data_IF_312141987348
#
_entry.id   IF_312141987348
#
_cell.length_a   1.000
_cell.length_b   1.000
_cell.length_c   1.000
_cell.angle_alpha   90.00
_cell.angle_beta   90.00
_cell.angle_gamma   90.00
#
_symmetry.space_group_name_H-M   'P 1'
#
loop_
_entity.id
_entity.type
_entity.pdbx_description
1 polymer ?
#
# COMPACT_ATOMS: atom_id res chain seq x y z
N UNK A 1 -3.24 30.81 -13.75
CA UNK A 1 -2.66 29.71 -14.24
C UNK A 1 -3.15 28.97 -14.14
N UNK A 2 -3.90 28.07 -14.87
CA UNK A 2 -4.53 26.88 -15.17
C UNK A 2 -3.96 25.44 -14.52
N UNK A 3 -3.85 25.08 -13.67
CA UNK A 3 -3.02 23.87 -13.51
C UNK A 3 -3.49 22.41 -14.48
N UNK A 4 -2.48 22.43 -15.37
CA UNK A 4 -2.72 21.01 -16.04
C UNK A 4 -3.77 19.45 -15.58
N UNK A 5 -5.13 19.59 -16.11
CA UNK A 5 -5.80 18.27 -15.61
C UNK A 5 -5.35 17.17 -15.27
N UNK A 6 -3.92 16.87 -15.68
CA UNK A 6 -3.62 15.73 -15.11
C UNK A 6 -3.08 15.83 -13.90
N UNK A 7 -2.23 16.74 -13.33
CA UNK A 7 -1.36 17.31 -12.33
C UNK A 7 -2.93 17.51 -11.26
N UNK A 8 -4.07 17.90 -11.62
CA UNK A 8 -5.27 18.22 -10.18
C UNK A 8 -5.87 16.29 -10.01
N UNK A 9 -5.83 15.78 -11.05
CA UNK A 9 -5.75 14.13 -10.83
C UNK A 9 -4.92 13.31 -10.21
N UNK A 10 -3.72 13.41 -10.13
CA UNK A 10 -2.57 13.38 -9.07
C UNK A 10 -2.72 13.69 -8.00
N UNK A 11 -2.87 15.20 -7.47
CA UNK A 11 -3.26 15.88 -6.15
C UNK A 11 -4.68 15.00 -5.31
N UNK A 12 -5.88 14.87 -6.59
CA UNK A 12 -6.90 14.05 -5.40
C UNK A 12 -6.70 12.58 -5.31
N UNK A 13 -5.70 11.71 -6.24
CA UNK A 13 -5.43 10.62 -6.27
C UNK A 13 -4.20 10.36 -4.85
N UNK A 14 -3.45 11.56 -4.75
CA UNK A 14 -2.51 11.51 -2.82
C UNK A 14 -3.71 12.07 -2.01
N UNK A 15 -4.98 12.76 -2.19
CA UNK A 15 -6.01 12.47 -0.98
C UNK A 15 -6.15 11.78 -0.75
N UNK A 16 -6.59 11.12 -1.69
CA UNK A 16 -7.65 9.19 -1.49
C UNK A 16 -6.59 8.15 -0.95
N UNK A 17 -5.71 8.58 -1.36
CA UNK A 17 -4.35 7.41 -0.65
C UNK A 17 -3.92 8.03 0.64
N UNK A 18 -4.13 8.87 1.11
CA UNK A 18 -3.72 9.19 2.62
C UNK A 18 -5.13 9.15 3.33
N UNK A 19 -6.26 9.17 2.71
CA UNK A 19 -7.42 8.79 3.46
C UNK A 19 -7.32 7.60 3.75
N UNK A 20 -7.00 6.67 2.39
CA UNK A 20 -7.09 5.09 2.72
C UNK A 20 -6.44 5.01 3.66
N UNK A 21 -4.73 5.49 3.55
CA UNK A 21 -3.81 4.80 4.50
C UNK A 21 -4.28 5.39 6.72
N UNK A 22 -4.91 6.27 6.25
CA UNK A 22 -5.68 6.52 7.78
C UNK A 22 -6.62 5.64 8.45
N UNK A 23 -6.97 5.37 7.32
CA UNK A 23 -8.36 3.58 7.14
C UNK A 23 -7.43 2.62 7.94
N UNK A 24 -6.51 2.03 6.61
CA UNK A 24 -5.74 1.01 7.12
C UNK A 24 -4.83 1.48 8.64
N UNK A 25 -4.53 2.48 8.85
CA UNK A 25 -4.00 2.37 10.27
C UNK A 25 -4.99 2.11 11.38
N UNK A 26 -6.11 2.58 11.30
CA UNK A 26 -6.92 2.13 12.21
C UNK A 26 -7.73 1.06 12.31
N UNK A 27 -8.18 0.40 11.50
CA UNK A 27 -8.27 -1.13 11.23
C UNK A 27 -6.91 -1.81 11.61
N UNK A 28 -5.46 -1.25 11.48
CA UNK A 28 -4.35 -2.17 12.21
C UNK A 28 -4.35 -2.21 13.42
N UNK A 29 -4.60 -1.11 14.21
CA UNK A 29 -4.53 -0.79 15.48
C UNK A 29 -5.75 -1.86 16.11
N UNK A 30 -6.69 -1.60 15.52
CA UNK A 30 -8.38 -2.47 16.17
C UNK A 30 -7.59 -3.75 16.01
N UNK A 31 -7.47 -4.37 14.66
CA UNK A 31 -7.05 -5.82 14.84
C UNK A 31 -6.16 -6.32 15.66
N UNK A 32 -4.85 -5.28 15.89
CA UNK A 32 -3.68 -5.33 17.03
C UNK A 32 -4.62 -6.17 18.50
N UNK A 33 -5.34 -4.83 18.86
CA UNK A 33 -6.01 -5.00 19.87
C UNK A 33 -7.14 -5.87 20.23
N UNK A 34 -7.79 -6.68 18.90
CA UNK A 34 -8.49 -7.62 19.06
C UNK A 34 -7.64 -9.17 18.65
N UNK A 35 -6.27 -8.82 18.16
CA UNK A 35 -5.61 -10.18 18.32
C UNK A 35 -4.98 -10.44 19.57
N UNK A 36 -4.66 -9.12 20.62
CA UNK A 36 -4.17 -8.98 21.93
C UNK A 36 -5.02 -9.94 22.97
N UNK A 37 -5.99 -9.67 22.79
CA UNK A 37 -7.27 -9.91 23.99
C UNK A 37 -7.21 -11.39 22.90
N UNK A 38 -7.80 -11.46 22.08
CA UNK A 38 -7.81 -13.23 21.32
C UNK A 38 -6.98 -13.85 22.09
N UNK A 39 -4.95 -14.23 21.80
CA UNK A 39 -4.07 -14.31 22.05
C UNK A 39 -3.98 -14.76 23.90
N UNK A 40 -4.10 -13.59 24.39
CA UNK A 40 -4.51 -13.73 25.66
C UNK A 40 -5.29 -14.93 26.88
N UNK A 41 -6.39 -14.52 25.83
CA UNK A 41 -7.58 -15.80 26.28
C UNK A 41 -7.07 -17.39 25.79
N UNK A 42 -6.44 -17.57 24.78
CA UNK A 42 -6.21 -19.15 24.45
C UNK A 42 -4.83 -19.48 24.60
N UNK A 43 -3.81 -18.55 25.26
CA UNK A 43 -2.51 -19.29 25.35
C UNK A 43 -2.45 -18.54 26.77
N UNK A 44 -2.79 -17.94 27.27
CA UNK A 44 -2.35 -17.31 29.15
C UNK A 44 -1.45 -16.22 28.44
N UNK A 45 -0.90 -15.57 27.55
CA UNK A 45 0.45 -15.25 27.49
C UNK A 45 0.08 -14.65 26.45
N UNK A 46 1.31 -13.08 26.50
CA UNK A 46 1.05 -12.32 25.00
C UNK A 46 2.16 -12.64 24.11
N UNK A 47 3.39 -13.52 24.52
CA UNK A 47 4.52 -14.18 23.98
C UNK A 47 4.27 -14.21 21.96
N UNK A 48 3.30 -15.24 21.80
CA UNK A 48 2.97 -15.54 20.63
C UNK A 48 2.46 -14.40 19.57
N UNK A 49 2.01 -13.37 20.30
CA UNK A 49 1.17 -12.08 19.55
C UNK A 49 2.86 -10.77 19.42
N UNK A 50 3.11 -11.04 20.39
CA UNK A 50 4.61 -10.15 20.22
C UNK A 50 5.59 -10.80 18.92
N UNK A 51 5.61 -12.13 19.11
CA UNK A 51 6.39 -12.85 18.16
C UNK A 51 6.01 -12.52 16.33
N UNK A 52 4.56 -12.53 16.29
CA UNK A 52 4.09 -12.36 14.98
C UNK A 52 3.91 -10.44 15.08
N UNK A 53 3.89 -9.67 15.35
CA UNK A 53 4.37 -8.36 15.14
C UNK A 53 5.84 -8.39 15.16
N UNK A 54 6.57 -8.82 15.67
CA UNK A 54 8.16 -8.72 14.88
C UNK A 54 8.51 -9.70 14.02
N UNK A 55 7.99 -11.06 13.63
CA UNK A 55 7.74 -11.52 12.20
C UNK A 55 7.31 -10.59 11.16
N UNK A 56 6.23 -9.94 11.20
CA UNK A 56 5.63 -9.18 10.26
C UNK A 56 6.87 -7.60 10.14
N UNK A 57 7.04 -7.68 11.42
CA UNK A 57 8.50 -6.36 11.31
C UNK A 57 9.68 -6.81 9.82
N UNK A 58 10.13 -7.94 10.25
CA UNK A 58 11.26 -8.59 9.51
C UNK A 58 11.15 -8.31 8.43
N UNK A 59 9.67 -9.49 7.80
CA UNK A 59 8.92 -9.42 6.70
C UNK A 59 8.81 -8.03 5.92
N UNK A 60 8.36 -7.34 6.57
CA UNK A 60 7.97 -5.90 5.88
C UNK A 60 9.63 -5.06 5.63
N UNK A 61 10.43 -5.20 6.17
CA UNK A 61 12.00 -4.11 6.00
C UNK A 61 12.46 -5.56 5.07
N UNK A 62 12.35 -6.78 4.58
CA UNK A 62 12.85 -7.34 3.71
C UNK A 62 11.81 -7.51 2.55
N UNK A 63 10.29 -7.03 1.99
CA UNK A 63 9.62 -6.39 1.35
C UNK A 63 9.96 -5.07 1.14
N UNK A 64 10.26 -3.86 1.99
CA UNK A 64 10.31 -2.41 2.12
C UNK A 64 11.32 -2.35 0.46
N UNK A 65 11.85 -2.61 -0.05
CA UNK A 65 12.92 -2.10 -1.01
C UNK A 65 11.70 -3.03 -2.43
N UNK A 66 12.00 -3.96 -2.44
CA UNK A 66 10.93 -3.80 -3.85
C UNK A 66 9.52 -3.20 -3.72
N UNK A 67 8.65 -2.96 -2.82
CA UNK A 67 7.55 -2.14 -2.77
C UNK A 67 7.94 -0.70 -2.86
N UNK A 68 9.15 -0.14 -2.23
CA UNK A 68 9.62 1.15 -2.59
C UNK A 68 9.85 1.42 -4.23
N UNK A 69 10.92 0.51 -4.81
CA UNK A 69 10.97 0.99 -5.82
C UNK A 69 9.76 0.74 -6.84
N UNK A 70 8.93 0.01 -6.53
CA UNK A 70 7.80 -0.59 -7.12
C UNK A 70 7.05 0.44 -7.14
N UNK A 71 6.42 1.26 -5.76
CA UNK A 71 6.30 2.81 -6.10
C UNK A 71 6.77 3.92 -6.73
N UNK A 72 7.72 3.60 -6.44
CA UNK A 72 8.47 4.76 -7.11
C UNK A 72 8.60 5.04 -8.68
N UNK A 73 8.63 4.13 -9.34
CA UNK A 73 8.10 3.47 -10.36
C UNK A 73 7.06 4.02 -11.55
N UNK A 74 6.11 3.39 -10.71
CA UNK A 74 4.11 3.60 -10.77
C UNK A 74 4.27 5.61 -10.87
N UNK A 75 4.69 6.22 -9.56
CA UNK A 75 4.81 7.67 -9.43
C UNK A 75 5.31 8.19 -10.47
N UNK A 76 6.98 7.60 -10.96
CA UNK A 76 7.20 8.47 -12.27
C UNK A 76 6.20 8.59 -13.32
N UNK A 77 5.57 7.11 -13.47
CA UNK A 77 4.93 7.09 -15.00
C UNK A 77 4.03 7.98 -14.75
N UNK A 78 3.13 7.74 -14.23
CA UNK A 78 1.91 8.73 -13.77
C UNK A 78 1.94 10.01 -13.93
N UNK A 79 3.30 11.09 -13.13
CA UNK A 79 3.71 12.09 -13.34
C UNK A 79 4.13 12.31 -14.55
N UNK A 80 4.83 11.39 -15.34
CA UNK A 80 5.27 11.62 -17.21
C UNK A 80 4.41 11.92 -17.67
N UNK A 81 3.06 10.89 -17.84
CA UNK A 81 1.85 11.21 -18.46
C UNK A 81 1.08 12.03 -17.88
N UNK A 82 0.82 12.51 -16.78
CA UNK A 82 0.16 14.01 -16.10
C UNK A 82 0.72 15.03 -17.00
N UNK A 83 2.07 15.30 -17.56
CA UNK A 83 2.81 16.72 -17.38
C UNK A 83 2.71 16.47 -19.34
N UNK A 84 2.68 15.31 -19.79
CA UNK A 84 2.59 15.48 -21.15
C UNK A 84 1.12 15.35 -22.09
N UNK A 85 1.30 16.48 -22.82
CA UNK A 85 -0.07 17.33 -23.29
C UNK A 85 -0.63 16.02 -24.14
N UNK A 86 0.95 15.66 -24.82
CA UNK A 86 0.17 15.15 -26.13
C UNK A 86 0.85 13.60 -26.12
N UNK A 87 0.42 12.28 -25.88
CA UNK A 87 0.87 11.41 -26.26
C UNK A 87 0.42 10.49 -27.40
N UNK A 88 1.58 9.62 -28.45
CA UNK A 88 1.61 8.94 -29.25
C UNK A 88 -0.01 7.64 -29.03
N UNK A 89 -0.52 7.14 -30.34
CA UNK A 89 -1.12 6.10 -29.71
C UNK A 89 -0.32 5.14 -28.92
N UNK A 90 0.84 4.85 -29.74
CA UNK A 90 1.99 3.51 -28.78
C UNK A 90 2.33 4.04 -27.83
N UNK A 91 2.47 5.15 -27.20
CA UNK A 91 3.02 5.45 -26.27
C UNK A 91 1.68 5.26 -24.77
N UNK A 92 0.50 5.67 -25.52
CA UNK A 92 -1.19 4.91 -24.74
C UNK A 92 -1.25 4.10 -24.38
N UNK A 93 -0.69 2.99 -25.62
CA UNK A 93 -1.22 1.35 -25.08
C UNK A 93 -0.20 1.05 -24.28
N UNK A 94 1.27 1.31 -24.33
CA UNK A 94 2.03 0.90 -23.03
C UNK A 94 1.48 1.43 -21.80
N UNK A 95 1.37 2.85 -21.68
CA UNK A 95 0.69 3.08 -20.72
C UNK A 95 0.10 2.33 -19.84
N UNK A 96 -1.33 2.13 -20.59
CA UNK A 96 -2.57 0.87 -20.39
C UNK A 96 -1.89 -0.54 -20.05
N UNK A 97 -1.17 -0.78 -20.51
CA UNK A 97 -0.89 -2.23 -20.06
C UNK A 97 0.20 -2.30 -19.05
N UNK A 98 0.76 -1.18 -19.00
CA UNK A 98 1.87 -0.70 -17.55
C UNK A 98 1.07 -0.66 -16.22
N UNK A 99 -0.61 0.18 -16.48
CA UNK A 99 -1.47 0.44 -15.22
C UNK A 99 -2.01 -1.01 -14.65
N UNK A 100 -2.65 -1.78 -16.36
CA UNK A 100 -3.20 -2.83 -16.17
C UNK A 100 -2.22 -3.85 -15.32
N UNK A 101 -0.85 -3.75 -15.09
CA UNK A 101 -0.20 -4.95 -14.46
C UNK A 101 0.09 -4.53 -13.24
N UNK A 102 0.21 -3.48 -12.66
CA UNK A 102 0.35 -2.22 -11.69
C UNK A 102 -1.39 -2.78 -10.83
N UNK A 103 -2.64 -2.71 -11.48
CA UNK A 103 -4.09 -2.88 -10.91
C UNK A 103 -3.73 -4.29 -10.84
N UNK A 104 -3.58 -5.44 -11.63
CA UNK A 104 -3.53 -6.41 -11.31
C UNK A 104 -2.48 -6.96 -10.41
N UNK A 105 -1.38 -6.43 -10.05
CA UNK A 105 -0.79 -6.89 -8.67
C UNK A 105 -1.50 -6.56 -7.14
N UNK A 106 -1.55 -5.32 -7.45
CA UNK A 106 -2.46 -4.73 -6.21
C UNK A 106 -3.70 -5.27 -6.09
N UNK A 107 -4.70 -5.67 -7.40
CA UNK A 107 -5.65 -6.28 -7.11
C UNK A 107 -5.66 -8.04 -6.19
N UNK A 108 -4.82 -8.74 -6.53
CA UNK A 108 -4.11 -9.78 -6.56
C UNK A 108 -3.81 -9.83 -4.85
N UNK A 109 -3.57 -8.87 -4.60
CA UNK A 109 -2.81 -8.66 -3.01
C UNK A 109 -4.27 -8.07 -2.20
N UNK A 110 -4.96 -7.29 -2.77
CA UNK A 110 -6.17 -7.45 -2.07
C UNK A 110 -7.28 -8.29 -1.73
N UNK A 111 -7.01 -8.86 -3.01
CA UNK A 111 -8.05 -10.53 -2.97
C UNK A 111 -7.62 -11.20 -2.17
N UNK A 112 -6.56 -11.36 -2.01
CA UNK A 112 -5.73 -12.08 -1.32
C UNK A 112 -5.95 -11.93 0.58
N UNK A 113 -6.21 -10.65 0.62
CA UNK A 113 -6.01 -10.25 1.65
C UNK A 113 -7.44 -10.64 2.23
N UNK A 114 -8.58 -10.14 1.30
CA UNK A 114 -10.14 -10.07 1.64
C UNK A 114 -10.60 -11.48 2.11
N UNK A 115 -9.82 -12.43 0.96
CA UNK A 115 -9.88 -13.81 0.58
C UNK A 115 -9.42 -14.36 2.73
N UNK A 116 -8.18 -14.24 2.74
CA UNK A 116 -8.10 -14.60 4.14
C UNK A 116 -8.54 -14.02 5.12
N UNK A 117 -9.07 -12.87 5.19
CA UNK A 117 -9.89 -12.69 6.33
C UNK A 117 -11.03 -13.21 6.43
N UNK A 118 -12.02 -13.20 4.82
CA UNK A 118 -13.06 -14.22 5.15
C UNK A 118 -12.89 -15.91 5.97
N UNK A 119 -12.03 -15.87 4.96
CA UNK A 119 -11.48 -18.00 5.53
C UNK A 119 -11.48 -17.72 7.06
N UNK A 120 -10.92 -16.90 7.60
CA UNK A 120 -10.94 -16.80 9.05
C UNK A 120 -11.84 -17.02 9.77
N UNK A 121 -12.90 -17.78 10.25
CA UNK A 121 -13.88 -17.95 10.83
C UNK A 121 -13.76 -18.27 12.19
N UNK A 122 -12.65 -18.43 12.78
CA UNK A 122 -12.71 -18.75 14.42
C UNK A 122 -11.31 -18.79 15.26
N UNK A 123 -9.95 -18.97 14.76
CA UNK A 123 -9.15 -18.94 15.42
C UNK A 123 -8.25 -17.48 15.31
N UNK A 124 -7.54 -17.23 16.31
CA UNK A 124 -6.50 -16.15 16.10
C UNK A 124 -5.14 -17.20 16.42
N UNK A 125 -4.69 -17.15 15.29
CA UNK A 125 -3.16 -18.19 15.94
C UNK A 125 -2.20 -16.91 15.27
N UNK A 126 -0.68 -17.36 15.15
CA UNK A 126 0.46 -16.52 14.97
C UNK A 126 0.31 -16.56 13.54
N UNK A 127 0.42 -16.99 12.50
CA UNK A 127 0.24 -17.36 11.25
C UNK A 127 -0.66 -16.21 11.52
N UNK A 128 -1.95 -15.88 11.56
CA UNK A 128 -2.75 -15.46 11.38
C UNK A 128 -2.77 -13.68 11.33
N UNK A 129 -2.20 -13.70 12.70
CA UNK A 129 -2.07 -12.27 12.96
C UNK A 129 -0.67 -11.74 12.37
N UNK A 130 0.10 -12.55 12.27
CA UNK A 130 1.70 -12.22 11.09
C UNK A 130 1.33 -11.74 9.76
N UNK A 131 0.11 -12.55 9.08
CA UNK A 131 -0.44 -12.11 7.88
C UNK A 131 -1.20 -11.05 7.65
N UNK A 132 -2.08 -10.89 8.70
CA UNK A 132 -2.27 -9.47 8.70
C UNK A 132 -1.99 -8.34 9.20
N UNK A 133 -0.30 -8.38 9.56
CA UNK A 133 0.01 -7.08 9.46
C UNK A 133 1.02 -7.25 8.38
N UNK A 134 1.40 -8.05 7.64
CA UNK A 134 2.22 -7.79 6.67
C UNK A 134 1.43 -7.56 4.97
N UNK A 135 0.20 -7.98 5.58
CA UNK A 135 -0.74 -7.54 4.37
C UNK A 135 -1.22 -5.90 4.21
N UNK A 136 -1.56 -5.61 5.90
CA UNK A 136 -1.80 -4.19 5.79
C UNK A 136 -0.80 -3.52 5.66
N UNK A 137 0.51 -4.01 6.01
CA UNK A 137 1.90 -2.99 6.14
C UNK A 137 1.90 -2.93 4.94
N UNK A 138 2.29 -3.95 4.10
CA UNK A 138 2.22 -3.79 2.47
C UNK A 138 1.81 -2.72 1.86
N UNK A 139 -0.05 -2.75 2.20
CA UNK A 139 -0.65 -1.56 1.55
C UNK A 139 -0.30 -0.42 2.13
N UNK A 140 0.42 0.12 3.63
CA UNK A 140 0.42 1.20 4.11
C UNK A 140 1.79 1.61 3.48
N UNK A 141 3.25 0.70 3.65
CA UNK A 141 4.29 0.90 3.34
C UNK A 141 3.99 1.29 1.72
N UNK A 142 3.43 0.82 0.84
CA UNK A 142 2.86 1.02 -0.57
C UNK A 142 2.37 2.45 -0.88
N UNK A 143 1.45 2.92 -0.55
CA UNK A 143 0.72 4.09 -0.68
C UNK A 143 1.88 4.99 0.27
N UNK A 144 2.41 4.74 1.15
CA UNK A 144 3.59 5.79 2.05
C UNK A 144 4.67 6.21 0.57
N UNK A 145 5.05 5.49 0.11
CA UNK A 145 6.48 5.31 -0.49
C UNK A 145 5.57 5.82 -2.21
N UNK A 146 4.34 5.62 -2.67
CA UNK A 146 3.77 5.90 -3.97
C UNK A 146 3.35 7.50 -4.03
N UNK A 147 3.05 8.36 -2.20
CA UNK A 147 2.74 9.22 -2.19
C UNK A 147 4.20 10.70 -1.65
N UNK A 148 5.07 9.60 -1.23
CA UNK A 148 6.40 10.32 -0.90
C UNK A 148 6.85 10.53 -2.15
N UNK A 149 6.68 9.34 -2.99
CA UNK A 149 7.81 9.80 -4.47
C UNK A 149 7.33 10.77 -5.70
N UNK A 150 5.95 10.94 -5.00
CA UNK A 150 5.04 12.13 -6.06
C UNK A 150 4.86 13.25 -5.27
N UNK A 151 5.28 13.26 -3.93
CA UNK A 151 5.74 15.01 -3.38
C UNK A 151 7.11 15.26 -3.90
N UNK A 152 8.32 14.50 -3.83
CA UNK A 152 9.45 14.91 -4.08
C UNK A 152 9.61 15.10 -5.45
N UNK A 153 9.14 14.67 -6.07
CA UNK A 153 9.17 15.08 -7.74
C UNK A 153 8.46 16.35 -8.03
N UNK A 154 7.20 16.55 -7.14
CA UNK A 154 6.60 17.75 -7.80
C UNK A 154 6.98 19.06 -6.82
N UNK A 155 7.97 18.84 -5.43
CA UNK A 155 9.30 19.56 -4.88
C UNK A 155 10.29 19.99 -5.70
N UNK A 156 10.80 19.15 -6.40
CA UNK A 156 11.84 19.13 -7.57
C UNK A 156 11.67 19.73 -8.37
N UNK A 157 10.55 19.93 -9.36
CA UNK A 157 10.23 20.62 -10.40
C UNK A 157 10.02 21.98 -9.95
N UNK A 158 9.74 22.51 -9.10
CA UNK A 158 9.55 23.58 -8.38
C UNK A 158 10.22 24.68 -8.37
N UNK A 159 11.93 24.29 -8.40
CA UNK A 159 13.12 24.43 -8.29
C UNK A 159 14.42 24.54 -8.94
N UNK A 160 13.76 24.19 -10.74
CA UNK A 160 14.29 24.18 -12.19
C UNK A 160 13.30 25.08 -13.26
#
# INVERSE_FOLDING_TARGET
>A
MTEPIGLRRIRRTLMIHRITQVVLIVLLLYMAILFQQRFQQKYDSLKPFFNSVVLAVLIQVAVFFPIRKFADNEARRELNAAVKEQMSIDEQKQLRNQRLLGDFIKASVFIFFVAFILILKEQATFVHSTAFFCCIGTFINYLQNYNFAVRRRLSGTAAG
#
